data_IF_230295795360
#
_entry.id   IF_230295795360
#
_cell.length_a   1.000
_cell.length_b   1.000
_cell.length_c   1.000
_cell.angle_alpha   90.00
_cell.angle_beta   90.00
_cell.angle_gamma   90.00
#
_symmetry.space_group_name_H-M   'P 1'
#
loop_
_entity.id
_entity.type
_entity.pdbx_description
1 polymer ?
#
# COMPACT_ATOMS: atom_id res chain seq x y z
N UNK A 1 20.93 -17.46 9.30
CA UNK A 1 20.74 -16.71 10.78
C UNK A 1 21.11 -17.16 11.99
N UNK A 2 20.05 -18.12 12.13
CA UNK A 2 20.40 -18.25 13.99
C UNK A 2 21.11 -19.03 14.13
N UNK A 3 22.12 -19.77 13.63
CA UNK A 3 23.37 -20.70 13.84
C UNK A 3 24.43 -19.93 13.77
N UNK A 4 24.15 -18.44 13.11
CA UNK A 4 25.30 -17.20 12.77
C UNK A 4 25.08 -16.43 13.93
N UNK A 5 23.89 -16.21 14.55
CA UNK A 5 23.63 -15.56 15.88
C UNK A 5 24.16 -16.16 17.37
N UNK A 6 23.90 -17.41 16.79
CA UNK A 6 24.86 -18.34 17.70
C UNK A 6 26.20 -18.73 17.59
N UNK A 7 27.08 -17.62 16.83
CA UNK A 7 28.50 -17.91 16.61
C UNK A 7 28.92 -16.73 16.84
N UNK A 8 28.26 -15.70 16.23
CA UNK A 8 28.96 -14.19 16.55
C UNK A 8 27.68 -13.57 17.26
N UNK A 9 27.97 -13.06 18.30
CA UNK A 9 27.21 -12.25 18.34
C UNK A 9 27.02 -10.32 18.00
N UNK A 10 25.59 -10.40 17.26
CA UNK A 10 25.92 -9.02 16.43
C UNK A 10 24.41 -8.39 17.27
N UNK A 11 24.63 -7.54 18.58
CA UNK A 11 23.81 -7.20 19.65
C UNK A 11 23.29 -5.64 18.77
N UNK A 12 23.23 -5.01 17.78
CA UNK A 12 22.58 -4.38 17.15
C UNK A 12 21.71 -4.85 16.09
N UNK A 13 21.78 -6.14 15.40
CA UNK A 13 20.77 -7.01 14.80
C UNK A 13 19.71 -7.37 15.46
N UNK A 14 20.60 -8.09 16.72
CA UNK A 14 19.47 -8.76 17.70
C UNK A 14 18.62 -7.83 18.14
N UNK A 15 18.98 -6.46 18.77
CA UNK A 15 18.08 -5.08 19.28
C UNK A 15 16.99 -4.80 17.91
N UNK A 16 17.69 -4.92 16.92
CA UNK A 16 16.53 -4.19 15.50
C UNK A 16 15.19 -5.99 15.71
N UNK A 17 15.96 -6.81 15.95
CA UNK A 17 14.65 -8.05 15.87
C UNK A 17 14.40 -8.01 16.90
N UNK A 18 14.62 -8.12 18.16
CA UNK A 18 13.65 -7.75 19.47
C UNK A 18 12.41 -6.35 19.34
N UNK A 19 13.02 -5.44 18.49
CA UNK A 19 12.69 -4.44 18.64
C UNK A 19 10.76 -4.18 17.52
N UNK A 20 11.24 -5.33 16.43
CA UNK A 20 9.78 -5.61 15.57
C UNK A 20 9.50 -6.64 16.42
N UNK A 21 9.91 -7.75 16.99
CA UNK A 21 8.77 -8.68 17.64
C UNK A 21 8.03 -8.00 18.92
N UNK A 22 8.63 -6.80 19.53
CA UNK A 22 7.87 -6.55 20.81
C UNK A 22 6.95 -5.65 19.74
N UNK A 23 6.55 -5.34 18.75
CA UNK A 23 5.46 -4.82 18.33
C UNK A 23 4.20 -5.76 18.69
N UNK A 24 4.72 -7.09 18.65
CA UNK A 24 3.32 -8.25 18.90
C UNK A 24 3.10 -7.76 20.15
N UNK A 25 3.91 -7.53 20.65
CA UNK A 25 3.48 -7.22 22.43
C UNK A 25 3.47 -6.16 22.93
N UNK A 26 2.20 -5.90 23.74
CA UNK A 26 1.65 -5.06 24.03
C UNK A 26 2.76 -4.64 25.62
N UNK A 27 4.11 -4.12 25.72
CA UNK A 27 4.79 -4.39 26.34
C UNK A 27 5.59 -2.87 26.63
N UNK A 28 6.03 -2.36 28.04
CA UNK A 28 6.31 -0.87 27.79
C UNK A 28 8.13 -1.22 28.04
N UNK A 29 8.78 -2.36 27.54
CA UNK A 29 10.17 -2.61 26.76
C UNK A 29 10.28 -1.94 25.67
N UNK A 30 9.36 -1.80 24.27
CA UNK A 30 9.94 -1.43 23.43
C UNK A 30 10.23 0.00 23.22
N UNK A 31 9.78 1.15 24.09
CA UNK A 31 10.55 2.25 24.06
C UNK A 31 12.19 2.13 24.67
N UNK A 32 12.59 1.48 25.44
CA UNK A 32 14.56 1.34 25.98
C UNK A 32 14.89 1.21 24.61
N UNK A 33 14.42 -0.23 24.08
CA UNK A 33 14.90 -0.97 22.97
C UNK A 33 15.58 0.45 21.71
N UNK A 34 14.16 0.66 21.42
CA UNK A 34 14.04 1.98 20.53
C UNK A 34 14.96 2.87 20.58
N UNK A 35 14.75 3.53 21.91
CA UNK A 35 15.78 4.63 22.21
C UNK A 35 17.50 4.07 22.11
N UNK A 36 17.75 2.68 22.84
CA UNK A 36 19.10 1.99 22.37
C UNK A 36 19.58 2.48 21.05
N UNK A 37 18.53 1.38 20.32
CA UNK A 37 18.81 1.65 18.70
C UNK A 37 19.03 2.67 17.79
N UNK A 38 18.13 4.34 18.17
CA UNK A 38 18.69 5.08 17.94
C UNK A 38 19.79 5.80 18.26
N UNK A 39 20.35 5.60 19.69
CA UNK A 39 21.74 5.59 20.45
C UNK A 39 22.89 4.81 19.53
N UNK A 40 22.36 3.60 19.37
CA UNK A 40 23.71 3.07 18.72
C UNK A 40 24.30 3.29 17.00
N UNK A 41 22.93 4.03 16.67
CA UNK A 41 22.91 4.29 15.09
C UNK A 41 23.10 5.51 14.62
N UNK A 42 23.28 6.57 15.44
CA UNK A 42 23.70 7.76 15.20
C UNK A 42 24.50 8.81 15.98
N UNK A 43 24.59 8.01 17.35
CA UNK A 43 25.48 8.17 18.45
C UNK A 43 26.91 7.03 18.53
N UNK A 44 26.84 5.75 18.18
CA UNK A 44 28.20 5.14 18.12
C UNK A 44 28.42 4.90 16.83
N UNK A 45 29.59 4.62 16.65
CA UNK A 45 30.05 4.14 15.11
C UNK A 45 30.11 2.61 15.24
N UNK A 46 29.23 2.29 14.56
CA UNK A 46 28.54 0.80 14.06
C UNK A 46 29.59 0.35 13.29
N UNK A 47 30.04 -1.32 13.10
CA UNK A 47 30.88 -1.36 11.91
C UNK A 47 29.57 -1.11 10.41
N UNK A 48 30.65 -0.55 9.37
CA UNK A 48 30.03 -0.64 8.27
C UNK A 48 30.16 -1.78 7.56
N UNK A 49 28.72 -2.62 7.87
CA UNK A 49 28.51 -4.06 6.96
C UNK A 49 27.09 -4.00 6.49
N UNK A 50 27.00 -5.14 5.69
CA UNK A 50 25.46 -5.63 5.43
C UNK A 50 24.47 -5.83 6.77
N UNK A 51 25.30 -6.38 8.31
CA UNK A 51 24.23 -6.60 9.31
C UNK A 51 23.61 -5.01 9.50
N UNK A 52 24.40 -3.79 9.81
CA UNK A 52 24.28 -2.79 10.14
C UNK A 52 23.27 -2.27 9.15
N UNK A 53 23.40 -2.94 7.81
CA UNK A 53 22.21 -2.31 6.77
C UNK A 53 21.12 -3.13 7.20
N UNK A 54 20.65 -4.59 7.64
CA UNK A 54 19.51 -5.28 8.07
C UNK A 54 19.32 -4.66 9.34
N UNK A 55 19.69 -4.42 10.33
CA UNK A 55 19.34 -3.51 10.96
C UNK A 55 18.77 -1.87 10.87
N UNK A 56 19.11 -1.00 10.42
CA UNK A 56 18.85 0.21 10.02
C UNK A 56 17.05 -0.06 9.05
N UNK A 57 17.22 -1.53 8.27
CA UNK A 57 16.40 -1.88 7.54
C UNK A 57 15.08 -2.18 8.63
N UNK A 58 15.44 -3.31 9.39
CA UNK A 58 14.13 -3.72 10.18
C UNK A 58 13.99 -2.42 11.22
N UNK A 59 14.41 -1.20 11.17
CA UNK A 59 14.50 -0.50 12.42
C UNK A 59 13.57 0.61 11.73
N UNK A 60 13.83 0.99 10.58
CA UNK A 60 13.08 1.56 9.70
C UNK A 60 11.44 1.04 9.39
N UNK A 61 11.27 -0.31 9.08
CA UNK A 61 10.03 -0.90 9.04
C UNK A 61 9.00 -0.93 10.16
N UNK A 62 10.07 -1.00 11.52
CA UNK A 62 9.46 -1.23 13.04
C UNK A 62 9.07 0.81 13.60
N UNK A 63 9.82 1.24 12.61
CA UNK A 63 9.32 3.29 13.19
C UNK A 63 8.26 3.27 12.23
N UNK A 64 8.26 2.98 11.38
CA UNK A 64 7.02 3.12 10.22
C UNK A 64 5.75 2.64 10.96
N UNK A 65 5.47 1.44 11.32
CA UNK A 65 4.69 0.70 11.70
C UNK A 65 4.04 1.67 13.03
N UNK A 66 5.11 2.37 13.87
CA UNK A 66 4.94 2.36 15.50
C UNK A 66 4.44 4.10 14.71
N UNK A 67 4.28 4.55 13.70
CA UNK A 67 3.37 5.79 13.40
C UNK A 67 4.64 6.94 13.56
N UNK A 68 5.99 6.44 13.29
CA UNK A 68 7.23 7.36 13.27
C UNK A 68 7.73 7.82 11.67
N UNK A 69 6.88 7.76 10.75
CA UNK A 69 7.67 8.19 9.28
C UNK A 69 8.65 8.80 8.81
N UNK A 70 8.55 10.40 9.94
CA UNK A 70 9.71 11.00 9.56
C UNK A 70 11.30 10.24 9.48
N UNK A 71 10.88 9.53 11.04
CA UNK A 71 12.42 9.16 11.46
C UNK A 71 12.78 7.81 10.81
N UNK A 72 11.73 6.88 10.68
CA UNK A 72 11.70 5.83 9.50
C UNK A 72 12.27 6.44 8.34
N UNK A 73 12.10 7.60 7.77
CA UNK A 73 12.59 7.66 6.28
C UNK A 73 13.81 8.18 6.77
N UNK A 74 14.36 8.98 7.73
CA UNK A 74 15.76 9.52 8.05
C UNK A 74 16.52 7.84 7.94
N UNK A 75 16.24 6.92 8.94
CA UNK A 75 16.94 5.63 9.36
C UNK A 75 16.92 4.81 7.65
N UNK A 76 15.77 4.79 6.60
CA UNK A 76 15.77 4.28 5.59
C UNK A 76 16.85 4.96 4.96
N UNK A 77 16.93 6.17 4.97
CA UNK A 77 17.82 6.87 3.67
C UNK A 77 19.42 6.56 3.81
N UNK A 78 19.75 6.46 5.58
CA UNK A 78 20.58 6.26 5.84
C UNK A 78 21.28 4.26 5.36
N UNK A 79 20.51 3.55 5.17
CA UNK A 79 20.40 2.42 5.11
C UNK A 79 20.78 2.05 3.89
N UNK A 80 20.27 2.84 2.74
CA UNK A 80 20.12 2.90 1.22
C UNK A 80 21.51 3.29 1.03
N UNK A 81 22.12 4.44 1.43
CA UNK A 81 23.06 5.20 1.56
C UNK A 81 24.61 4.23 1.81
N UNK A 82 24.82 3.72 2.78
CA UNK A 82 25.59 2.41 3.67
C UNK A 82 25.30 1.06 2.23
N UNK A 83 24.11 0.62 2.17
CA UNK A 83 24.22 -0.10 0.92
C UNK A 83 24.71 -0.47 -0.49
N UNK A 84 24.53 1.04 -0.99
CA UNK A 84 25.39 1.81 -1.94
C UNK A 84 26.72 1.27 -1.76
N UNK A 85 27.24 2.19 -0.60
CA UNK A 85 28.88 2.22 -0.47
C UNK A 85 29.31 1.32 -0.15
N UNK A 86 28.61 0.21 0.57
CA UNK A 86 29.57 -1.34 0.39
C UNK A 86 28.94 -1.73 -0.81
N UNK A 87 28.45 -1.42 -1.72
CA UNK A 87 28.24 -2.18 -3.00
C UNK A 87 27.01 -3.43 -3.44
N UNK A 88 26.26 -3.52 -1.86
CA UNK A 88 24.97 -4.34 -1.83
C UNK A 88 24.34 -4.38 -3.61
N UNK A 89 24.47 -3.61 -4.35
CA UNK A 89 23.94 -3.45 -5.34
C UNK A 89 24.20 -4.00 -6.25
N UNK A 90 25.38 -4.82 -6.59
CA UNK A 90 26.30 -5.60 -6.69
C UNK A 90 26.39 -7.38 -7.00
N UNK A 91 26.37 -8.13 -7.81
CA UNK A 91 26.29 -9.64 -7.30
C UNK A 91 27.26 -9.73 -6.72
N UNK A 92 28.42 -9.11 -6.97
CA UNK A 92 29.93 -10.22 -6.13
C UNK A 92 29.66 -10.10 -4.42
N UNK A 93 28.89 -8.75 -4.04
CA UNK A 93 28.79 -8.55 -2.78
C UNK A 93 28.14 -9.76 -1.86
N UNK A 94 27.17 -10.47 -2.55
CA UNK A 94 26.57 -11.95 -1.98
C UNK A 94 28.17 -12.62 -1.85
N UNK A 95 28.45 -13.28 -2.89
CA UNK A 95 29.83 -13.61 -3.10
C UNK A 95 31.34 -13.56 -2.27
N UNK A 96 31.15 -12.69 -1.81
CA UNK A 96 32.48 -11.73 -0.98
C UNK A 96 32.43 -11.49 0.23
N UNK A 97 30.75 -11.45 1.26
CA UNK A 97 30.05 -11.47 2.10
C UNK A 97 29.63 -12.51 2.83
N UNK A 98 29.48 -14.09 1.66
CA UNK A 98 28.87 -15.10 2.21
C UNK A 98 29.65 -15.97 3.24
N UNK A 99 30.97 -15.84 3.47
CA UNK A 99 31.84 -16.63 3.66
C UNK A 99 31.77 -18.01 3.24
N UNK A 100 31.59 -17.87 1.84
CA UNK A 100 31.65 -19.66 1.20
C UNK A 100 29.84 -20.49 1.96
N UNK A 101 29.10 -19.62 2.10
CA UNK A 101 27.67 -20.36 2.87
C UNK A 101 26.71 -19.70 1.87
N UNK A 102 25.95 -20.87 1.17
CA UNK A 102 25.34 -20.36 0.29
C UNK A 102 23.68 -19.35 0.94
N UNK A 103 23.66 -20.44 2.03
CA UNK A 103 22.15 -19.38 2.66
C UNK A 103 22.44 -18.16 2.87
N UNK A 104 23.85 -18.11 3.31
CA UNK A 104 24.64 -16.40 3.89
C UNK A 104 24.36 -15.65 2.43
N UNK A 105 24.56 -16.02 1.60
CA UNK A 105 24.66 -15.29 0.21
C UNK A 105 22.92 -14.74 -0.38
N UNK A 106 22.37 -16.08 -0.19
CA UNK A 106 20.81 -15.68 -0.30
C UNK A 106 20.04 -14.53 0.56
N UNK A 107 20.85 -14.91 1.88
CA UNK A 107 20.57 -13.76 2.77
C UNK A 107 20.84 -12.25 2.34
N UNK A 108 21.73 -11.89 1.67
CA UNK A 108 22.49 -10.93 1.30
C UNK A 108 21.66 -10.23 -0.03
N UNK A 109 21.38 -11.00 -1.22
CA UNK A 109 20.32 -11.04 -1.78
C UNK A 109 19.12 -10.21 -1.72
N UNK A 110 18.42 -10.92 -0.65
CA UNK A 110 16.93 -10.69 -0.01
C UNK A 110 17.11 -9.52 0.46
N UNK A 111 18.67 -9.41 1.36
CA UNK A 111 18.85 -7.75 2.11
C UNK A 111 18.84 -6.81 0.94
N UNK A 112 19.40 -6.72 -0.48
CA UNK A 112 18.84 -6.05 -1.07
C UNK A 112 17.77 -5.78 -1.99
N UNK A 113 17.23 -6.62 -2.31
CA UNK A 113 15.91 -6.38 -2.43
C UNK A 113 14.59 -6.04 -1.61
N UNK A 114 14.96 -6.50 -0.71
CA UNK A 114 14.07 -6.05 0.43
C UNK A 114 14.14 -4.35 0.67
N UNK A 115 15.41 -4.02 0.64
CA UNK A 115 15.56 -2.41 0.90
C UNK A 115 14.93 -1.96 -0.45
N UNK A 116 15.16 -2.14 -1.98
CA UNK A 116 14.65 -1.51 -3.05
C UNK A 116 12.99 -1.78 -2.52
N UNK A 117 12.80 -2.69 -1.82
CA UNK A 117 11.01 -2.80 -2.20
C UNK A 117 10.46 -1.80 -0.85
N UNK A 118 11.06 -1.81 0.17
CA UNK A 118 11.02 -0.48 0.63
C UNK A 118 10.68 0.60 1.02
N UNK A 119 11.96 1.02 0.33
CA UNK A 119 12.24 2.19 -0.35
C UNK A 119 10.81 2.79 -0.98
N UNK A 120 10.77 1.45 -2.49
CA UNK A 120 9.48 2.15 -2.63
C UNK A 120 8.17 2.26 -2.35
N UNK A 121 8.24 1.36 -1.00
CA UNK A 121 6.76 1.34 -0.13
C UNK A 121 6.92 2.98 0.51
N UNK A 122 7.59 3.03 1.23
CA UNK A 122 7.88 4.17 1.72
C UNK A 122 7.79 5.40 1.10
N UNK A 123 8.43 5.43 0.08
CA UNK A 123 8.34 6.40 -1.17
C UNK A 123 6.93 6.83 -1.65
N UNK A 124 6.24 5.67 -1.49
CA UNK A 124 4.66 5.74 -2.39
C UNK A 124 3.73 6.51 -1.07
N UNK A 125 4.32 6.36 0.52
CA UNK A 125 3.44 6.81 0.84
C UNK A 125 3.47 7.96 2.13
N UNK A 126 4.96 8.20 1.88
CA UNK A 126 5.32 9.70 2.25
C UNK A 126 5.45 10.95 1.82
N UNK A 127 5.23 12.07 2.05
CA UNK A 127 5.15 13.29 1.60
C UNK A 127 6.95 13.95 0.91
N UNK A 128 7.58 13.68 1.70
CA UNK A 128 9.55 14.06 1.86
C UNK A 128 10.42 13.19 0.91
N UNK A 129 9.68 11.90 0.70
CA UNK A 129 10.80 10.57 0.34
C UNK A 129 10.70 10.78 -0.97
N UNK A 130 11.58 10.14 -1.90
CA UNK A 130 11.71 9.75 -2.90
C UNK A 130 11.80 8.36 -3.37
N UNK A 131 11.84 8.03 -4.10
CA UNK A 131 12.56 6.44 -4.59
C UNK A 131 13.44 6.22 -4.90
N UNK A 132 14.69 6.25 -3.90
CA UNK A 132 16.02 6.49 -4.08
C UNK A 132 16.71 5.33 -4.92
N UNK A 133 16.20 4.06 -5.00
CA UNK A 133 16.78 2.67 -5.46
C UNK A 133 15.90 2.58 -6.85
N UNK A 134 15.10 3.43 -7.50
CA UNK A 134 14.20 3.03 -8.68
C UNK A 134 15.54 3.01 -9.86
N UNK A 135 16.08 3.92 -10.19
CA UNK A 135 17.20 4.10 -11.01
C UNK A 135 18.72 3.43 -10.89
N UNK A 136 19.09 2.75 -9.83
CA UNK A 136 20.12 2.22 -9.55
C UNK A 136 20.37 1.02 -10.09
N UNK A 137 21.47 0.84 -10.87
CA UNK A 137 22.06 -0.46 -11.77
C UNK A 137 22.00 -1.37 -10.51
N UNK A 138 21.16 -2.44 -10.91
CA UNK A 138 21.85 -3.47 -10.40
C UNK A 138 21.94 -4.67 -10.85
N UNK A 139 22.58 -5.72 -10.47
CA UNK A 139 23.04 -7.21 -11.22
C UNK A 139 22.37 -7.90 -10.29
N UNK A 140 22.11 -8.18 -9.05
CA UNK A 140 22.30 -8.81 -7.75
C UNK A 140 20.76 -9.95 -8.82
N UNK A 141 21.72 -11.18 -8.72
CA UNK A 141 20.31 -12.12 -8.71
C UNK A 141 18.90 -12.30 -7.98
N UNK A 142 17.55 -12.28 -9.04
CA UNK A 142 16.50 -12.63 -7.75
C UNK A 142 16.53 -13.42 -7.03
N UNK A 143 15.54 -13.51 -5.77
CA UNK A 143 15.76 -14.05 -4.61
C UNK A 143 14.83 -15.43 -4.96
N UNK A 144 15.43 -16.71 -4.51
CA UNK A 144 14.93 -17.80 -4.78
C UNK A 144 13.25 -18.24 -3.87
N UNK A 145 12.78 -19.08 -4.00
CA UNK A 145 10.88 -19.27 -3.11
C UNK A 145 11.35 -19.25 -1.83
N UNK A 146 10.49 -19.26 -0.78
CA UNK A 146 10.94 -19.17 0.88
C UNK A 146 10.97 -20.30 1.01
N UNK A 147 10.23 -21.44 0.38
CA UNK A 147 10.43 -22.83 1.04
C UNK A 147 11.94 -23.45 0.51
N UNK A 148 12.26 -22.92 -0.46
CA UNK A 148 13.87 -22.98 -0.99
C UNK A 148 14.46 -22.57 0.10
N UNK A 149 14.72 -21.72 0.51
CA UNK A 149 14.91 -20.68 1.63
C UNK A 149 15.16 -21.24 2.98
N UNK A 150 14.02 -22.05 3.26
CA UNK A 150 13.84 -22.43 5.01
C UNK A 150 14.36 -24.13 4.32
N UNK A 151 14.03 -24.85 3.50
CA UNK A 151 14.32 -25.87 3.67
C UNK A 151 15.73 -25.92 3.16
N UNK A 152 16.62 -25.19 3.13
CA UNK A 152 18.17 -25.06 2.41
C UNK A 152 18.20 -25.88 1.39
N UNK A 153 17.18 -25.80 0.32
CA UNK A 153 17.58 -26.20 -1.09
C UNK A 153 17.38 -25.31 -1.54
N UNK A 154 18.83 -24.61 -1.99
CA UNK A 154 18.74 -23.40 -2.79
C UNK A 154 18.96 -24.02 -4.39
N UNK A 155 18.51 -23.22 -5.48
CA UNK A 155 18.54 -23.14 -6.90
C UNK A 155 20.15 -23.08 -7.31
N UNK A 156 20.57 -24.25 -8.38
CA UNK A 156 21.95 -24.57 -8.72
C UNK A 156 22.23 -23.37 -9.34
N UNK A 157 21.37 -22.31 -10.12
CA UNK A 157 21.21 -21.09 -11.04
C UNK A 157 20.22 -20.26 -10.58
N UNK A 158 20.66 -18.68 -10.16
CA UNK A 158 20.35 -17.36 -9.97
C UNK A 158 19.79 -16.68 -10.98
N UNK A 159 18.71 -16.84 -11.32
CA UNK A 159 17.96 -15.64 -12.64
C UNK A 159 17.85 -14.30 -12.13
N UNK A 160 18.55 -13.12 -13.44
CA UNK A 160 18.65 -11.97 -13.71
C UNK A 160 17.62 -11.51 -13.99
N UNK A 161 17.40 -10.36 -13.26
CA UNK A 161 16.12 -9.47 -13.62
C UNK A 161 15.91 -9.05 -14.70
N UNK A 162 17.12 -9.12 -15.94
CA UNK A 162 17.30 -9.27 -17.28
C UNK A 162 16.54 -10.36 -17.98
N UNK A 163 16.82 -11.46 -17.09
CA UNK A 163 16.26 -12.70 -17.41
C UNK A 163 14.58 -12.74 -17.67
N UNK A 164 14.63 -11.90 -16.39
CA UNK A 164 13.06 -11.92 -16.41
C UNK A 164 12.02 -11.17 -17.39
N UNK A 165 12.79 -10.34 -17.17
CA UNK A 165 11.99 -9.21 -18.76
C UNK A 165 12.17 -9.76 -19.89
N UNK A 166 12.92 -10.46 -20.02
CA UNK A 166 12.58 -11.28 -21.61
C UNK A 166 12.40 -12.49 -21.46
N UNK A 167 11.80 -12.74 -20.82
CA UNK A 167 11.27 -14.59 -20.55
C UNK A 167 10.13 -14.60 -21.08
N UNK A 168 8.71 -13.52 -21.53
CA UNK A 168 8.14 -13.95 -22.75
C UNK A 168 8.75 -14.00 -24.26
N UNK A 169 9.62 -13.46 -24.44
CA UNK A 169 10.21 -13.51 -25.91
C UNK A 169 10.84 -14.54 -25.98
N UNK A 170 11.22 -15.12 -25.15
CA UNK A 170 12.28 -16.31 -25.28
C UNK A 170 12.51 -17.26 -25.36
N UNK A 171 10.65 -17.86 -25.08
CA UNK A 171 10.07 -18.78 -24.96
C UNK A 171 9.91 -20.17 -24.01
N UNK A 172 10.54 -19.19 -22.58
CA UNK A 172 10.69 -19.84 -21.34
C UNK A 172 9.87 -19.84 -20.64
N UNK A 173 8.49 -21.27 -20.38
CA UNK A 173 7.72 -21.12 -19.45
C UNK A 173 8.52 -21.56 -18.23
N UNK A 174 9.01 -20.15 -18.31
CA UNK A 174 9.56 -20.19 -16.12
C UNK A 174 9.31 -19.73 -15.13
N UNK A 175 8.65 -20.74 -14.26
CA UNK A 175 7.70 -20.02 -13.04
C UNK A 175 9.31 -19.32 -11.54
N UNK A 176 8.93 -17.82 -11.66
CA UNK A 176 9.60 -16.94 -10.89
C UNK A 176 9.29 -17.50 -9.46
N UNK A 177 10.30 -17.04 -8.64
CA UNK A 177 9.64 -16.78 -7.37
C UNK A 177 8.50 -15.73 -6.82
N UNK A 178 8.15 -16.24 -5.34
CA UNK A 178 7.17 -14.98 -5.45
C UNK A 178 7.91 -13.62 -5.06
N UNK A 179 9.36 -14.02 -4.71
CA UNK A 179 9.80 -12.72 -4.42
C UNK A 179 10.07 -11.56 -5.77
N UNK A 180 10.63 -12.13 -6.80
CA UNK A 180 10.06 -12.02 -7.71
C UNK A 180 9.31 -11.23 -8.69
N UNK A 181 7.66 -11.69 -8.38
CA UNK A 181 6.58 -10.78 -8.68
C UNK A 181 6.74 -9.68 -7.82
N UNK A 182 6.97 -9.65 -6.95
CA UNK A 182 7.07 -8.48 -5.63
C UNK A 182 7.70 -7.35 -6.31
N UNK A 183 8.71 -7.46 -6.19
CA UNK A 183 9.96 -6.96 -7.15
C UNK A 183 9.68 -6.70 -8.20
N UNK A 184 8.90 -6.84 -9.42
CA UNK A 184 8.25 -6.38 -10.37
C UNK A 184 7.16 -5.53 -10.33
N UNK A 185 6.39 -5.88 -9.60
CA UNK A 185 5.34 -4.91 -8.85
C UNK A 185 5.99 -3.82 -8.19
N UNK A 186 6.82 -3.75 -7.35
CA UNK A 186 7.59 -2.08 -7.19
C UNK A 186 8.36 -1.52 -7.88
N UNK A 187 8.48 -2.04 -9.29
CA UNK A 187 9.23 -1.75 -10.11
C UNK A 187 7.96 -0.83 -11.11
N UNK A 188 7.27 -1.34 -11.15
CA UNK A 188 5.55 -0.69 -11.90
C UNK A 188 5.45 0.31 -10.90
N UNK A 189 5.10 0.43 -9.51
CA UNK A 189 5.22 1.56 -8.42
C UNK A 189 6.09 2.20 -8.67
N UNK A 190 7.46 2.01 -9.38
CA UNK A 190 8.68 2.85 -9.20
C UNK A 190 7.91 4.15 -10.51
N UNK A 191 7.79 3.00 -11.54
CA UNK A 191 7.41 4.10 -13.02
C UNK A 191 6.32 4.98 -12.51
N UNK A 192 5.26 4.72 -11.52
CA UNK A 192 4.04 5.48 -11.16
C UNK A 192 4.32 6.64 -10.66
N UNK A 193 5.18 6.94 -9.51
CA UNK A 193 5.50 7.92 -8.97
C UNK A 193 6.70 8.57 -9.86
N UNK A 194 7.61 7.90 -10.62
CA UNK A 194 8.17 8.89 -11.88
C UNK A 194 7.00 10.08 -12.50
N UNK A 195 5.75 9.00 -12.83
CA UNK A 195 5.47 9.62 -13.80
C UNK A 195 4.11 10.96 -13.01
N UNK A 196 3.98 10.69 -12.18
CA UNK A 196 3.36 11.63 -11.06
C UNK A 196 4.36 12.91 -10.77
N UNK A 197 5.36 12.95 -10.63
CA UNK A 197 6.42 13.54 -10.64
C UNK A 197 6.66 14.77 -11.90
N UNK A 198 6.01 14.40 -13.07
CA UNK A 198 6.25 14.97 -14.24
C UNK A 198 5.14 16.29 -14.11
N UNK A 199 5.68 17.39 -14.61
CA UNK A 199 4.61 18.28 -14.43
C UNK A 199 3.68 18.37 -15.75
N UNK A 200 4.39 17.62 -17.02
CA UNK A 200 3.83 17.20 -18.09
C UNK A 200 2.97 16.07 -18.13
N UNK A 201 1.85 16.66 -18.95
CA UNK A 201 0.95 15.16 -18.97
C UNK A 201 0.75 15.03 -20.46
N UNK A 202 2.11 13.28 -20.03
CA UNK A 202 1.66 12.14 -21.36
C UNK A 202 1.31 10.98 -20.84
N UNK A 203 -0.08 11.71 -21.77
CA UNK A 203 -0.70 10.39 -22.02
C UNK A 203 -0.38 9.37 -22.60
N UNK A 204 0.40 9.06 -23.05
CA UNK A 204 1.09 7.82 -23.67
C UNK A 204 2.08 7.34 -22.68
N UNK A 205 2.58 7.93 -21.79
CA UNK A 205 3.30 7.45 -20.23
C UNK A 205 2.16 6.54 -19.70
N UNK A 206 1.25 7.31 -19.68
CA UNK A 206 -0.09 6.64 -18.74
C UNK A 206 -0.81 5.61 -18.99
N UNK A 207 -1.14 5.61 -20.19
CA UNK A 207 -1.36 4.17 -20.78
C UNK A 207 -0.60 3.15 -20.69
N UNK A 208 0.72 3.27 -21.15
CA UNK A 208 2.05 2.44 -20.98
C UNK A 208 1.91 1.89 -19.76
N UNK A 209 2.54 2.74 -19.00
CA UNK A 209 2.10 2.27 -17.16
C UNK A 209 1.05 1.32 -17.04
N UNK A 210 -0.28 2.15 -16.86
CA UNK A 210 -1.76 0.91 -17.11
C UNK A 210 -1.50 -0.27 -17.53
N UNK A 211 -1.11 0.07 -18.83
CA UNK A 211 -0.76 -1.47 -19.62
C UNK A 211 0.39 -2.79 -18.31
N UNK A 212 1.71 -1.83 -17.98
CA UNK A 212 2.32 -2.49 -17.30
C UNK A 212 1.45 -4.03 -15.85
N UNK A 213 0.81 -2.45 -15.70
CA UNK A 213 -0.35 -2.70 -14.14
C UNK A 213 -1.23 -4.70 -14.88
N UNK A 214 -1.66 -4.19 -15.90
CA UNK A 214 -2.62 -5.68 -16.87
C UNK A 214 -1.83 -6.30 -16.93
N UNK A 215 -0.96 -6.70 -17.38
CA UNK A 215 0.37 -7.01 -18.06
C UNK A 215 0.89 -7.92 -16.70
N UNK A 216 0.63 -7.72 -15.80
CA UNK A 216 1.30 -8.01 -14.54
C UNK A 216 0.35 -8.68 -14.07
N UNK A 217 -0.45 -8.70 -13.86
CA UNK A 217 -1.73 -9.41 -13.42
C UNK A 217 -1.95 -10.78 -14.61
N UNK A 218 -2.09 -10.22 -15.91
CA UNK A 218 -2.43 -11.55 -16.83
C UNK A 218 -1.15 -12.32 -17.06
N UNK A 219 0.25 -12.62 -16.88
CA UNK A 219 1.28 -13.29 -16.63
C UNK A 219 1.31 -13.79 -15.79
N UNK A 220 0.81 -13.63 -14.42
CA UNK A 220 1.22 -14.54 -13.36
C UNK A 220 0.68 -15.68 -14.11
N UNK A 221 1.83 -17.14 -13.20
CA UNK A 221 1.69 -18.18 -13.65
C UNK A 221 0.38 -18.58 -12.85
N UNK A 222 -0.36 -19.97 -13.55
CA UNK A 222 -1.94 -20.53 -12.57
C UNK A 222 -1.15 -20.59 -10.92
N UNK A 223 -0.06 -20.77 -10.55
CA UNK A 223 0.32 -21.54 -9.58
C UNK A 223 0.50 -19.89 -8.54
N UNK A 224 0.54 -18.54 -9.09
CA UNK A 224 1.01 -17.45 -8.56
C UNK A 224 -0.55 -16.33 -8.66
N UNK A 225 -1.43 -16.87 -9.80
CA UNK A 225 -2.41 -16.05 -9.29
C UNK A 225 -3.31 -15.90 -8.05
N UNK A 226 -3.34 -16.40 -7.25
CA UNK A 226 -3.95 -16.24 -6.03
C UNK A 226 -2.67 -16.49 -4.64
N UNK A 227 -2.83 -15.17 -3.59
CA UNK A 227 -1.77 -15.68 -2.43
C UNK A 227 -2.04 -16.83 -1.70
N UNK A 228 -2.82 -17.42 -1.75
CA UNK A 228 -3.28 -18.54 -0.89
C UNK A 228 -2.93 -20.11 -1.81
N UNK A 229 -1.63 -20.76 -0.88
CA UNK A 229 -1.35 -22.06 -1.41
C UNK A 229 -2.43 -22.79 -1.55
N UNK A 230 -2.41 -24.08 -2.29
CA UNK A 230 -3.13 -25.36 -1.90
C UNK A 230 -3.11 -26.13 -0.48
N UNK A 231 -2.37 -25.80 0.39
CA UNK A 231 -2.26 -25.89 1.60
C UNK A 231 -2.80 -25.02 2.32
N UNK A 232 -3.64 -24.12 1.64
CA UNK A 232 -4.60 -23.17 2.66
C UNK A 232 -3.43 -21.81 3.57
N UNK A 233 -2.36 -22.27 3.36
CA UNK A 233 -1.17 -21.37 3.93
C UNK A 233 -1.26 -20.19 2.96
N UNK A 234 -1.30 -18.72 3.16
CA UNK A 234 -1.09 -17.54 2.75
C UNK A 234 0.73 -17.43 2.38
N UNK A 235 1.13 -17.41 1.02
CA UNK A 235 2.17 -16.55 0.41
C UNK A 235 2.28 -15.10 0.58
N UNK A 236 2.93 -14.44 1.47
CA UNK A 236 3.41 -13.34 2.07
C UNK A 236 3.57 -12.49 0.92
N UNK A 237 4.95 -12.68 0.60
CA UNK A 237 5.49 -12.43 -0.73
C UNK A 237 4.36 -12.11 -1.84
N UNK A 238 3.54 -12.86 -2.22
CA UNK A 238 2.61 -12.56 -3.24
C UNK A 238 1.35 -11.98 -2.70
N UNK A 239 0.81 -11.94 -1.79
CA UNK A 239 -0.33 -11.20 -1.43
C UNK A 239 0.66 -9.10 -1.04
N UNK A 240 2.11 -9.11 -0.81
CA UNK A 240 2.30 -8.01 -0.83
C UNK A 240 2.37 -7.91 -2.23
N UNK A 241 3.04 -8.64 -3.34
CA UNK A 241 2.60 -8.47 -4.82
C UNK A 241 1.73 -7.89 -5.39
N UNK A 242 0.31 -8.44 -4.88
CA UNK A 242 -0.84 -7.95 -5.02
C UNK A 242 -1.45 -6.83 -4.54
N UNK A 243 -0.99 -6.43 -3.09
CA UNK A 243 -0.83 -5.61 -2.32
C UNK A 243 -0.56 -4.29 -2.90
N UNK A 244 1.12 -4.13 -3.34
CA UNK A 244 1.26 -2.95 -4.51
C UNK A 244 0.71 -3.07 -5.86
N UNK A 245 0.01 -3.95 -6.33
CA UNK A 245 -0.32 -3.92 -7.89
C UNK A 245 -1.66 -2.94 -7.28
N UNK A 246 -2.80 -2.91 -6.42
CA UNK A 246 -3.76 -2.75 -5.94
C UNK A 246 -3.60 -1.37 -5.48
N UNK A 247 -2.48 -0.68 -4.87
CA UNK A 247 -2.00 0.54 -4.15
C UNK A 247 -1.58 1.03 -6.06
N UNK A 248 -0.77 0.97 -6.77
CA UNK A 248 -0.15 1.25 -7.73
C UNK A 248 -1.32 1.60 -8.85
N UNK A 249 -2.11 0.85 -8.81
CA UNK A 249 -3.55 0.87 -9.45
C UNK A 249 -4.67 2.07 -9.02
N UNK A 250 -4.44 2.43 -7.86
CA UNK A 250 -5.28 3.80 -6.62
C UNK A 250 -4.34 5.26 -7.27
N UNK A 251 -2.98 4.81 -6.93
CA UNK A 251 -2.34 5.91 -7.08
C UNK A 251 -1.92 6.49 -8.55
N UNK A 252 -2.38 5.55 -9.63
CA UNK A 252 -2.11 6.04 -10.78
C UNK A 252 -3.98 6.64 -11.62
N UNK A 253 -4.39 5.94 -10.84
CA UNK A 253 -6.00 6.76 -11.95
C UNK A 253 -7.24 7.24 -10.79
N UNK A 254 -6.20 7.45 -9.95
CA UNK A 254 -7.41 7.61 -8.42
C UNK A 254 -7.01 9.52 -8.96
N UNK A 255 -6.00 9.88 -8.88
CA UNK A 255 -5.65 11.40 -9.04
C UNK A 255 -6.24 12.20 -10.44
N UNK A 256 -6.70 10.88 -11.58
CA UNK A 256 -6.79 11.20 -12.82
C UNK A 256 -8.84 11.04 -12.87
N UNK A 257 -9.51 11.08 -12.40
CA UNK A 257 -10.80 10.29 -11.85
C UNK A 257 -11.39 11.68 -11.19
N UNK A 258 -13.12 11.05 -11.59
CA UNK A 258 -13.97 12.34 -11.06
C UNK A 258 -14.11 12.39 -9.40
N UNK A 259 -13.48 11.93 -8.55
CA UNK A 259 -13.33 11.06 -7.17
C UNK A 259 -12.96 12.66 -6.68
N UNK A 260 -14.06 13.24 -5.61
CA UNK A 260 -13.90 13.98 -5.01
C UNK A 260 -12.83 13.91 -3.90
N UNK A 261 -11.73 14.89 -3.83
CA UNK A 261 -10.31 15.10 -3.12
C UNK A 261 -10.44 15.89 -2.11
N UNK A 262 -11.66 16.84 -1.98
CA UNK A 262 -11.65 17.57 -0.77
C UNK A 262 -12.27 17.19 0.32
N UNK A 263 -13.19 15.75 0.36
CA UNK A 263 -14.02 15.49 1.47
C UNK A 263 -13.28 14.77 1.97
N UNK A 264 -11.81 14.23 1.93
CA UNK A 264 -11.14 13.28 2.38
C UNK A 264 -9.34 13.82 2.59
N UNK A 265 -8.88 15.02 2.43
CA UNK A 265 -7.79 15.54 2.63
C UNK A 265 -7.75 16.07 4.06
N UNK A 266 -8.62 15.10 4.77
CA UNK A 266 -7.65 14.75 6.88
C UNK A 266 -7.34 13.96 6.82
N UNK A 267 -7.48 12.96 5.92
CA UNK A 267 -6.60 11.78 5.66
C UNK A 267 -5.33 11.86 5.44
N UNK A 268 -4.18 11.83 6.08
CA UNK A 268 -2.27 11.91 5.79
C UNK A 268 -2.19 10.93 6.57
N UNK A 269 -2.35 10.20 7.56
CA UNK A 269 -1.88 8.60 7.47
C UNK A 269 -1.81 7.75 6.23
N UNK A 270 -0.33 7.54 5.83
CA UNK A 270 -0.37 6.74 4.99
C UNK A 270 -0.57 6.98 3.37
N UNK A 271 -0.70 8.09 3.14
CA UNK A 271 -0.95 8.75 2.21
C UNK A 271 -0.59 9.92 1.64
N UNK A 272 -0.14 10.01 0.29
CA UNK A 272 0.61 11.04 0.10
C UNK A 272 -0.24 12.02 -0.37
N UNK A 273 -0.66 13.10 0.02
CA UNK A 273 -1.13 14.57 0.13
C UNK A 273 -0.86 14.98 -1.76
N UNK A 274 -0.35 14.72 -2.54
CA UNK A 274 0.28 15.05 -3.76
C UNK A 274 -1.27 14.42 -4.76
N UNK A 275 -1.96 14.40 -3.91
CA UNK A 275 -3.77 14.20 -5.17
C UNK A 275 -4.12 15.44 -5.46
N UNK A 276 -2.92 16.20 -6.62
CA UNK A 276 -4.08 17.08 -6.95
C UNK A 276 -4.75 16.76 -8.28
N UNK A 277 -6.20 17.40 -8.72
CA UNK A 277 -6.53 16.54 -10.08
C UNK A 277 -5.85 17.06 -11.23
N UNK A 278 -5.03 16.14 -11.56
CA UNK A 278 -4.33 15.71 -12.76
C UNK A 278 -5.34 15.91 -14.13
N UNK A 279 -5.12 16.85 -15.03
CA UNK A 279 -6.17 16.64 -16.21
C UNK A 279 -5.56 15.44 -16.32
N UNK A 280 -7.11 14.89 -17.63
CA UNK A 280 -7.12 13.70 -18.26
C UNK A 280 -8.18 13.23 -19.02
N UNK A 281 -8.17 12.94 -20.14
CA UNK A 281 -8.93 12.42 -20.97
C UNK A 281 -9.87 10.74 -20.27
N UNK A 282 -11.10 10.61 -20.96
CA UNK A 282 -12.02 9.65 -20.05
C UNK A 282 -11.18 9.33 -18.46
N UNK A 283 -12.23 10.18 -18.03
CA UNK A 283 -11.91 10.42 -16.41
C UNK A 283 -12.98 9.08 -15.91
N UNK A 284 -13.95 8.71 -16.53
CA UNK A 284 -14.65 8.05 -15.98
C UNK A 284 -13.72 6.46 -15.90
N UNK A 285 -13.00 6.31 -16.82
CA UNK A 285 -12.17 5.04 -16.86
C UNK A 285 -11.40 5.37 -15.73
N UNK A 286 -10.31 5.98 -15.63
CA UNK A 286 -9.74 5.85 -13.81
C UNK A 286 -10.71 6.16 -13.06
N UNK A 287 -11.91 6.44 -13.02
CA UNK A 287 -13.12 6.54 -12.24
C UNK A 287 -13.10 4.96 -12.03
N UNK A 288 -13.73 4.52 -12.88
CA UNK A 288 -13.78 2.38 -12.76
C UNK A 288 -12.46 2.09 -12.14
N UNK A 289 -11.42 2.25 -12.55
CA UNK A 289 -9.94 1.50 -12.83
C UNK A 289 -9.89 1.73 -11.18
N UNK A 290 -9.98 3.23 -10.40
CA UNK A 290 -9.91 3.30 -9.38
C UNK A 290 -10.38 2.57 -8.38
N UNK A 291 -11.85 2.63 -8.79
CA UNK A 291 -12.52 1.82 -7.91
C UNK A 291 -12.74 0.66 -7.89
N UNK A 292 -12.24 -0.48 -8.78
CA UNK A 292 -11.89 -1.71 -8.80
C UNK A 292 -10.35 -2.30 -8.36
N UNK A 293 -9.36 -1.51 -8.68
CA UNK A 293 -8.10 -1.21 -7.85
C UNK A 293 -8.41 -1.58 -5.96
N UNK A 294 -9.67 -0.44 -5.58
CA UNK A 294 -10.11 -0.27 -4.16
C UNK A 294 -10.53 -1.89 -3.79
N UNK A 295 -11.60 -2.15 -4.38
CA UNK A 295 -11.81 -3.56 -4.19
C UNK A 295 -11.37 -4.87 -4.43
N UNK A 296 -10.39 -4.96 -5.06
CA UNK A 296 -9.32 -6.15 -5.21
C UNK A 296 -8.25 -6.04 -3.81
N UNK A 297 -8.43 -4.55 -3.22
CA UNK A 297 -7.46 -4.50 -2.24
C UNK A 297 -8.68 -4.81 -1.15
N UNK A 298 -9.97 -4.58 -1.32
CA UNK A 298 -10.67 -5.32 -0.27
C UNK A 298 -11.10 -6.50 0.18
N UNK A 299 -10.81 -7.23 -1.09
CA UNK A 299 -10.58 -9.06 -1.44
C UNK A 299 -9.21 -9.39 -0.85
N UNK A 300 -8.27 -8.34 -0.52
CA UNK A 300 -6.87 -8.98 0.35
C UNK A 300 -7.46 -9.12 1.55
N UNK A 301 -8.34 -8.11 2.41
CA UNK A 301 -9.07 -8.22 3.61
C UNK A 301 -9.69 -9.32 3.78
N UNK A 302 -10.67 -10.22 3.05
CA UNK A 302 -11.59 -11.05 3.09
C UNK A 302 -10.77 -12.58 2.99
N UNK A 303 -9.31 -12.19 2.78
CA UNK A 303 -8.92 -14.06 2.56
C UNK A 303 -8.98 -14.51 3.85
N UNK A 304 -8.60 -15.75 4.09
CA UNK A 304 -8.85 -16.14 5.80
C UNK A 304 -7.81 -16.66 6.21
N UNK A 305 -7.32 -15.55 6.81
CA UNK A 305 -5.89 -15.32 7.63
C UNK A 305 -6.24 -13.78 8.70
N UNK A 306 -5.85 -14.46 9.83
CA UNK A 306 -5.77 -12.83 10.48
C UNK A 306 -5.02 -11.54 10.10
N UNK A 307 -5.61 -10.77 10.31
CA UNK A 307 -4.95 -9.52 9.33
C UNK A 307 -3.75 -9.30 10.27
N UNK A 308 -3.46 -9.27 11.56
CA UNK A 308 -2.30 -9.13 12.32
C UNK A 308 -1.14 -9.88 12.06
N UNK A 309 -1.12 -10.65 11.13
CA UNK A 309 0.00 -11.68 10.52
C UNK A 309 0.44 -10.98 8.90
N UNK A 310 0.04 -10.13 8.89
CA UNK A 310 0.14 -9.25 7.13
C UNK A 310 1.01 -8.64 7.89
N UNK A 311 2.05 -7.50 6.43
CA UNK A 311 3.05 -6.82 6.92
C UNK A 311 2.26 -5.49 7.33
N UNK A 312 2.46 -4.64 7.94
CA UNK A 312 2.08 -3.10 8.57
C UNK A 312 1.78 -2.32 7.32
N UNK A 313 2.62 -2.39 6.13
CA UNK A 313 2.04 -1.89 5.26
C UNK A 313 0.97 -1.56 4.61
N UNK A 314 -0.18 -2.62 4.83
CA UNK A 314 -1.09 -3.22 4.60
C UNK A 314 -2.17 -2.39 5.19
N UNK A 315 -1.30 -1.37 6.16
CA UNK A 315 -2.67 -0.49 6.60
C UNK A 315 -2.80 0.64 5.66
N UNK A 316 -1.73 1.04 5.06
CA UNK A 316 -1.25 1.86 4.06
C UNK A 316 -2.29 1.58 2.87
N UNK A 317 -2.46 0.71 2.55
CA UNK A 317 -2.85 -0.32 1.51
C UNK A 317 -4.95 -0.12 1.51
N UNK A 318 -4.96 0.16 2.64
CA UNK A 318 -6.21 -0.33 3.11
C UNK A 318 -6.87 1.30 3.49
N UNK A 319 -6.19 1.93 3.71
CA UNK A 319 -6.12 3.76 3.98
C UNK A 319 -6.94 4.23 2.70
N UNK A 320 -5.75 3.74 1.49
CA UNK A 320 -6.03 4.33 0.22
C UNK A 320 -6.81 3.48 -0.52
N UNK A 321 -7.20 2.64 -0.48
CA UNK A 321 -9.06 2.03 -0.72
C UNK A 321 -10.09 2.48 0.18
N UNK A 322 -9.85 2.91 1.29
CA UNK A 322 -11.19 3.57 2.53
C UNK A 322 -10.91 4.99 1.43
N UNK A 323 -10.35 5.77 1.51
CA UNK A 323 -9.80 6.95 0.98
C UNK A 323 -10.68 7.22 -0.68
N UNK A 324 -10.00 6.32 -1.45
CA UNK A 324 -11.25 5.93 -2.61
C UNK A 324 -12.72 5.77 -2.39
N UNK A 325 -12.91 4.92 -1.48
CA UNK A 325 -14.65 4.38 -1.44
C UNK A 325 -15.19 5.63 -0.71
N UNK A 326 -14.44 6.43 0.21
CA UNK A 326 -15.30 7.40 0.63
C UNK A 326 -15.14 8.60 -0.17
N UNK A 327 -14.80 8.97 -1.03
CA UNK A 327 -14.57 10.07 -1.81
C UNK A 327 -15.66 9.50 -3.23
N UNK A 328 -16.21 7.95 -3.09
CA UNK A 328 -17.28 7.40 -4.09
C UNK A 328 -18.52 7.72 -3.58
N UNK A 329 -18.52 7.66 -2.24
CA UNK A 329 -19.54 7.62 -1.37
C UNK A 329 -20.35 8.69 -1.39
N UNK A 330 -19.20 9.60 -1.49
CA UNK A 330 -19.45 11.90 -1.33
C UNK A 330 -19.91 11.87 -2.68
N UNK A 331 -19.44 11.51 -3.83
CA UNK A 331 -20.37 11.77 -5.21
C UNK A 331 -21.34 11.18 -5.30
N UNK A 332 -21.98 10.00 -4.44
CA UNK A 332 -23.29 9.76 -4.96
C UNK A 332 -24.22 10.33 -4.16
N UNK A 333 -25.48 10.43 -4.78
CA UNK A 333 -26.63 11.27 -4.60
C UNK A 333 -27.28 10.99 -3.12
N UNK A 334 -27.96 11.44 -2.55
CA UNK A 334 -28.68 10.28 -1.26
C UNK A 334 -29.80 9.53 -1.31
N UNK A 335 -30.22 9.54 -2.76
CA UNK A 335 -31.16 8.56 -3.39
C UNK A 335 -30.53 6.89 -3.62
N UNK A 336 -29.58 7.27 -3.94
CA UNK A 336 -28.57 6.19 -4.69
C UNK A 336 -28.68 4.89 -3.83
N UNK A 337 -28.14 4.24 -4.41
CA UNK A 337 -27.77 2.90 -3.81
C UNK A 337 -26.22 2.59 -3.02
N UNK A 338 -26.63 3.22 -1.76
CA UNK A 338 -25.57 3.39 -0.43
C UNK A 338 -25.09 2.30 0.01
N UNK A 339 -25.40 1.13 -0.25
CA UNK A 339 -25.96 -0.10 0.33
C UNK A 339 -24.16 -0.39 0.47
N UNK A 340 -23.76 -1.33 -0.71
CA UNK A 340 -22.61 -1.63 -1.46
C UNK A 340 -21.43 -1.00 -0.98
N UNK A 341 -21.23 0.36 -1.02
CA UNK A 341 -20.26 1.47 -0.71
C UNK A 341 -20.03 1.62 0.81
N UNK A 342 -21.22 1.35 1.33
CA UNK A 342 -21.05 1.55 2.68
C UNK A 342 -20.88 0.39 3.35
N UNK A 343 -20.49 -0.84 2.82
CA UNK A 343 -20.49 -2.12 3.17
C UNK A 343 -18.61 -2.14 2.90
N UNK A 344 -17.75 -1.69 1.85
CA UNK A 344 -16.72 -1.99 2.03
C UNK A 344 -15.98 -0.81 2.47
N UNK A 345 -16.54 0.36 2.90
CA UNK A 345 -16.23 1.46 4.11
C UNK A 345 -16.20 0.43 5.28
N UNK A 346 -17.26 0.36 5.75
CA UNK A 346 -17.14 -0.72 6.94
C UNK A 346 -16.06 -1.94 7.38
N UNK A 347 -15.97 -2.51 5.60
CA UNK A 347 -15.08 -3.41 5.54
C UNK A 347 -13.74 -3.00 6.16
N UNK A 348 -13.13 -2.03 5.35
CA UNK A 348 -11.98 -1.42 5.27
C UNK A 348 -11.75 -0.92 6.97
N UNK A 349 -12.49 -0.27 7.52
CA UNK A 349 -12.64 0.53 9.09
C UNK A 349 -12.44 -0.73 10.07
N UNK A 350 -13.15 -2.10 9.56
CA UNK A 350 -13.16 -2.98 10.19
C UNK A 350 -11.69 -3.74 10.24
N UNK A 351 -10.92 -3.91 9.14
CA UNK A 351 -9.46 -4.30 8.93
C UNK A 351 -8.79 -3.46 9.69
N UNK A 352 -9.26 -1.60 9.59
CA UNK A 352 -7.68 -0.61 10.11
C UNK A 352 -7.70 -1.30 11.98
N UNK A 353 -9.07 -1.06 12.16
CA UNK A 353 -9.60 -1.65 13.83
C UNK A 353 -9.19 -3.34 14.45
N UNK A 354 -8.93 -4.02 13.21
CA UNK A 354 -8.39 -5.17 13.58
C UNK A 354 -6.99 -5.02 13.54
N UNK A 355 -6.26 -4.63 13.11
CA UNK A 355 -4.44 -3.73 13.08
C UNK A 355 -3.98 -3.17 13.68
N UNK A 356 -5.23 -2.29 14.44
CA UNK A 356 -4.60 -0.76 15.22
C UNK A 356 -3.90 -1.40 17.16
N UNK A 357 -4.33 -2.85 17.21
CA UNK A 357 -3.78 -3.36 18.30
C UNK A 357 -1.98 -3.58 18.27
N UNK A 358 -1.55 -3.78 17.15
CA UNK A 358 -0.20 -4.28 17.02
C UNK A 358 0.41 -3.06 16.52
N UNK A 359 -0.43 -2.29 15.29
CA UNK A 359 0.40 -1.30 14.99
C UNK A 359 0.06 0.07 14.59
N UNK A 360 0.04 0.85 15.66
CA UNK A 360 0.14 2.50 15.55
C UNK A 360 -0.52 3.09 14.83
N UNK A 361 -0.01 3.09 13.93
CA UNK A 361 -0.36 3.93 12.25
C UNK A 361 -1.47 3.41 12.01
N UNK A 362 -2.01 2.31 12.02
CA UNK A 362 -3.39 1.25 11.84
C UNK A 362 -4.51 2.62 12.96
N UNK A 363 -4.20 2.94 13.89
CA UNK A 363 -5.16 3.23 14.89
C UNK A 363 -5.12 4.67 14.37
N UNK A 364 -4.29 5.99 14.39
CA UNK A 364 -3.67 6.95 13.10
C UNK A 364 -4.74 6.75 11.97
N UNK A 365 -4.68 5.79 11.25
CA UNK A 365 -5.51 5.40 9.92
C UNK A 365 -6.78 5.22 10.00
N UNK A 366 -6.90 4.29 11.28
CA UNK A 366 -8.61 4.81 11.57
C UNK A 366 -9.14 5.47 12.06
N UNK A 367 -8.74 6.05 13.18
CA UNK A 367 -9.26 7.28 13.48
C UNK A 367 -9.57 8.69 12.02
N UNK A 368 -8.68 9.14 11.30
CA UNK A 368 -9.02 9.54 10.41
C UNK A 368 -10.32 9.15 9.63
N UNK A 369 -9.91 7.93 8.83
CA UNK A 369 -10.99 7.44 7.64
C UNK A 369 -12.24 7.00 8.91
N UNK A 370 -12.58 7.19 9.81
CA UNK A 370 -13.88 7.20 10.41
C UNK A 370 -14.49 8.43 10.62
N UNK A 371 -13.27 9.84 10.84
CA UNK A 371 -14.09 11.17 11.31
C UNK A 371 -14.57 11.42 9.58
N UNK A 372 -13.53 11.12 8.61
CA UNK A 372 -14.41 11.44 7.08
C UNK A 372 -15.63 11.00 6.91
N UNK A 373 -15.81 9.56 7.31
CA UNK A 373 -16.69 8.63 6.96
C UNK A 373 -18.12 9.46 7.88
N UNK A 374 -18.21 10.10 8.94
CA UNK A 374 -18.73 10.39 10.14
C UNK A 374 -19.12 11.79 9.60
N UNK A 375 -18.32 12.56 8.85
CA UNK A 375 -18.67 13.84 8.01
C UNK A 375 -19.67 13.84 7.00
N UNK A 376 -18.95 13.07 5.77
CA UNK A 376 -20.10 12.34 4.86
C UNK A 376 -21.41 11.99 4.95
N UNK A 377 -21.44 11.06 6.26
CA UNK A 377 -22.87 10.54 6.27
C UNK A 377 -23.45 12.25 6.99
N UNK A 378 -22.76 12.54 7.79
CA UNK A 378 -24.01 14.02 8.25
C UNK A 378 -24.33 15.19 7.31
N UNK A 379 -23.17 15.33 6.77
CA UNK A 379 -23.92 16.14 5.45
C UNK A 379 -25.04 15.25 4.69
N UNK A 380 -24.43 14.22 3.93
CA UNK A 380 -25.81 13.54 3.49
C UNK A 380 -26.95 13.82 4.32
N UNK A 381 -26.96 12.88 5.58
CA UNK A 381 -28.42 13.19 6.54
C UNK A 381 -28.71 14.69 6.47
N UNK A 382 -28.32 16.00 6.29
CA UNK A 382 -28.61 17.56 6.57
C UNK A 382 -28.69 17.52 5.03
N UNK A 383 -28.61 17.12 4.05
CA UNK A 383 -29.16 17.11 2.74
C UNK A 383 -30.59 16.01 2.36
N UNK A 384 -31.00 15.14 2.97
CA UNK A 384 -31.96 14.26 2.75
C UNK A 384 -32.84 14.71 3.43
N UNK A 385 -32.46 15.53 4.68
CA UNK A 385 -33.48 16.28 5.46
C UNK A 385 -34.07 17.22 5.08
N UNK A 386 -33.10 18.25 4.01
CA UNK A 386 -33.74 19.50 3.51
C UNK A 386 -34.55 19.31 2.23
N UNK A 387 -34.39 17.62 1.68
CA UNK A 387 -35.40 17.69 0.64
C UNK A 387 -36.40 17.07 0.91
N UNK A 388 -37.02 16.38 2.06
CA UNK A 388 -37.89 15.95 2.75
C UNK A 388 -38.70 16.86 2.99
N UNK A 389 -38.08 17.96 3.25
CA UNK A 389 -38.71 18.92 3.91
C UNK A 389 -38.97 19.92 3.12
N UNK A 390 -38.31 19.92 1.67
CA UNK A 390 -38.68 20.59 0.29
C UNK A 390 -40.27 20.09 0.08
N UNK A 391 -39.83 18.91 -0.10
CA UNK A 391 -41.11 18.18 -0.85
C UNK A 391 -42.91 18.22 0.04
N UNK A 392 -42.34 17.86 1.47
CA UNK A 392 -43.39 17.79 2.15
C UNK A 392 -43.93 19.13 2.16
N UNK A 393 -43.31 20.54 2.30
CA UNK A 393 -43.59 21.97 2.04
C UNK A 393 -44.38 21.72 0.46
N UNK A 394 -43.57 21.87 -0.43
CA UNK A 394 -44.36 21.60 -2.15
C UNK A 394 -45.73 20.18 -2.06
N UNK A 395 -45.81 19.39 -1.44
CA UNK A 395 -47.14 18.37 -0.99
C UNK A 395 -47.54 19.79 -0.73
N UNK A 396 -47.91 20.17 0.82
CA UNK A 396 -48.66 21.12 1.33
C UNK A 396 -49.28 22.23 0.24
N UNK A 397 -48.14 23.23 -0.42
CA UNK A 397 -48.97 24.14 -1.04
C UNK A 397 -49.35 23.44 -2.05
N UNK A 398 -49.30 22.59 -2.83
CA UNK A 398 -49.77 21.39 -3.86
C UNK A 398 -51.25 21.45 -3.27
N UNK A 399 -51.87 20.92 -2.19
CA UNK A 399 -52.69 19.99 -1.57
C UNK A 399 -53.77 21.82 -0.81
N UNK A 400 -53.12 22.89 -0.78
CA UNK A 400 -53.49 24.14 -0.70
C UNK A 400 -54.14 24.49 -1.56
N UNK A 401 -53.78 24.46 -3.42
CA UNK A 401 -53.90 24.59 -4.31
C UNK A 401 -55.42 23.89 -4.56
N UNK A 402 -55.02 22.24 -4.59
CA UNK A 402 -56.03 21.91 -5.17
C UNK A 402 -57.67 21.81 -3.83
N UNK A 403 -57.16 21.97 -2.97
CA UNK A 403 -58.40 22.47 -2.11
C UNK A 403 -59.13 23.93 -1.95
N UNK A 404 -58.78 24.63 -2.74
CA UNK A 404 -58.66 26.35 -2.51
C UNK A 404 -59.41 26.49 -4.01
N UNK A 405 -60.20 25.54 -5.19
CA UNK A 405 -60.47 26.00 -6.30
C UNK A 405 -61.67 25.33 -7.11
N UNK A 406 -63.04 25.84 -5.58
CA UNK A 406 -64.34 25.78 -6.07
C UNK A 406 -64.77 26.61 -5.63
N UNK A 407 -64.90 27.99 -5.94
CA UNK A 407 -65.56 29.35 -5.59
C UNK A 407 -65.58 30.61 -6.66
N UNK A 408 -65.96 30.34 -8.17
CA UNK A 408 -66.12 31.43 -8.69
C UNK A 408 -67.28 32.25 -8.74
N UNK A 409 -67.87 33.24 -8.28
CA UNK A 409 -69.46 33.62 -8.25
C UNK A 409 -70.11 33.34 -9.32
N UNK A 410 -71.31 32.62 -8.88
CA UNK A 410 -71.92 31.90 -9.79
C UNK A 410 -73.23 33.02 -10.06
N UNK A 411 -72.92 33.45 -11.26
CA UNK A 411 -74.22 34.07 -11.63
C UNK A 411 -75.43 33.43 -11.48
N UNK A 412 -76.19 34.43 -10.87
CA UNK A 412 -77.80 34.16 -11.08
C UNK A 412 -78.17 35.19 -11.76
N UNK A 413 -79.27 34.91 -12.85
CA UNK A 413 -79.99 35.09 -14.01
C UNK A 413 -81.35 35.59 -13.45
N UNK A 414 -81.78 36.54 -13.85
CA UNK A 414 -83.50 36.99 -14.27
C UNK A 414 -84.61 36.85 -13.23
N UNK A 415 -85.57 37.71 -13.07
CA UNK A 415 -86.92 37.79 -13.35
C UNK A 415 -86.92 39.26 -13.37
#
# INVERSE_FOLDING_TARGET
>A
MLELLKKKTLPHLEAAIQYVGLCYLSTSSSEAIRDSLDHALFHQSLPRDGFTVQTMLLFAIALHANDEADKASQVLHSAVTMALELGMNRQDFASDNGLGNPLMQESWRRTWWELYVVDGLIAAVSQSTSFELRDVTSDVPLPCEECEYVSSCLPYGYRSLEEYDNALFENDDVTYSSFTYRIDAVRILGKILAASQRDSFDLQSIDAIDALLVNWSLHLPASKRQPIGKDGQIDEMLFQARMIVGTSSILLHRPRSHLNFNSVQTVKACVSSREHLLPAQAREIHTAKALQAAEEVAKLITLPHPLGKHTHFFVCCVTMASVTFLSHWDSIIPFGDEIPIKEQIRLSIGALRAMENLWPVAGTALHQVKKVAQEIFAEKKASSNIYLDAITNDDIVQSMIENGLVSGPGAQQLS
#
